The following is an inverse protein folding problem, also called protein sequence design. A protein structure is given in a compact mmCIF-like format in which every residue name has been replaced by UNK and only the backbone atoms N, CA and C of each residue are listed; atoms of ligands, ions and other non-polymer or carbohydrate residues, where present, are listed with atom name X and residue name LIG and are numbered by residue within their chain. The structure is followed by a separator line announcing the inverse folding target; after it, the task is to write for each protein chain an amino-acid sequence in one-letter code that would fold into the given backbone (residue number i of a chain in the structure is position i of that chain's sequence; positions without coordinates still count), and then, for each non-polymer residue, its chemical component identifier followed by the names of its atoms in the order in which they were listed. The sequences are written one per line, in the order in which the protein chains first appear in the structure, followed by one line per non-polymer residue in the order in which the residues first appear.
data_IF_143766139234
#
_entry.id   IF_143766139234
#
_cell.length_a   1.000
_cell.length_b   1.000
_cell.length_c   1.000
_cell.angle_alpha   90.00
_cell.angle_beta   90.00
_cell.angle_gamma   90.00
#
_symmetry.space_group_name_H-M   'P 1'
#
loop_
_entity.id
_entity.type
_entity.pdbx_description
1 polymer ?
#
# COMPACT_ATOMS: atom_id res chain seq x y z
N UNK A 1 -15.80 12.37 4.17
CA UNK A 1 -15.95 10.75 4.34
C UNK A 1 -15.64 10.30 4.98
N UNK A 2 -16.46 9.41 5.38
CA UNK A 2 -16.06 9.14 6.61
C UNK A 2 -15.46 7.16 6.57
N UNK A 3 -16.21 6.37 5.41
CA UNK A 3 -15.62 5.06 5.05
C UNK A 3 -14.96 5.41 3.87
N UNK A 4 -13.70 3.98 3.88
CA UNK A 4 -13.16 3.76 2.92
C UNK A 4 -13.57 2.41 1.87
N UNK A 5 -13.83 2.25 0.85
CA UNK A 5 -14.55 1.11 0.24
C UNK A 5 -13.11 1.09 -1.29
N UNK A 6 -12.28 0.31 -0.83
CA UNK A 6 -11.20 -0.20 -1.63
C UNK A 6 -11.77 -0.79 -3.02
N UNK A 7 -11.20 -0.26 -3.78
CA UNK A 7 -11.13 -1.06 -5.29
C UNK A 7 -9.87 -1.51 -5.94
N UNK A 8 -10.08 -2.63 -6.21
CA UNK A 8 -9.03 -3.76 -6.56
C UNK A 8 -8.67 -4.00 -8.00
N UNK A 9 -8.55 -2.64 -8.83
CA UNK A 9 -8.66 -2.69 -10.43
C UNK A 9 -7.14 -3.52 -11.23
N UNK A 10 -6.37 -3.07 -9.95
CA UNK A 10 -4.54 -3.59 -10.54
C UNK A 10 -4.61 -4.82 -10.29
N UNK A 11 -5.02 -5.49 -9.25
CA UNK A 11 -4.99 -6.96 -8.21
C UNK A 11 -5.92 -7.61 -9.61
N UNK A 12 -7.03 -7.52 -9.62
CA UNK A 12 -7.66 -8.08 -10.38
C UNK A 12 -7.90 -8.28 -11.84
N UNK A 13 -6.52 -7.32 -12.55
CA UNK A 13 -6.52 -7.55 -13.75
C UNK A 13 -5.27 -8.14 -14.37
N UNK A 14 -3.93 -8.26 -13.33
CA UNK A 14 -2.63 -8.65 -13.78
C UNK A 14 -2.35 -9.90 -12.88
N UNK A 15 -1.47 -10.41 -13.23
CA UNK A 15 -1.14 -11.35 -13.07
C UNK A 15 0.16 -11.45 -11.77
N UNK A 16 -0.46 -12.23 -10.43
CA UNK A 16 0.15 -12.04 -9.10
C UNK A 16 1.22 -13.20 -8.89
N UNK A 17 2.00 -12.99 -8.13
CA UNK A 17 2.98 -14.60 -7.95
C UNK A 17 1.88 -14.80 -6.56
N UNK A 18 2.19 -16.36 -7.62
CA UNK A 18 1.44 -16.97 -5.94
C UNK A 18 1.97 -17.18 -4.31
N UNK A 19 2.90 -17.50 -4.27
CA UNK A 19 3.53 -17.19 -2.54
C UNK A 19 3.24 -15.64 -2.15
N UNK A 20 2.54 -16.15 -1.00
CA UNK A 20 1.86 -14.83 -0.02
C UNK A 20 2.53 -14.41 1.40
N UNK A 21 3.45 -15.30 0.99
CA UNK A 21 4.57 -14.80 2.71
C UNK A 21 5.42 -13.70 2.10
N UNK A 22 5.96 -13.00 3.58
CA UNK A 22 6.43 -12.17 4.00
C UNK A 22 8.14 -12.15 3.67
N UNK A 23 8.74 -12.62 2.79
CA UNK A 23 10.50 -13.01 2.79
C UNK A 23 10.82 -12.50 1.40
N UNK A 24 12.14 -11.79 1.20
CA UNK A 24 13.16 -11.70 -0.26
C UNK A 24 13.36 -12.78 -1.20
N UNK A 25 12.56 -12.33 -2.40
CA UNK A 25 12.98 -13.57 -3.50
C UNK A 25 12.56 -12.82 -4.99
N UNK A 26 13.16 -13.57 -5.73
CA UNK A 26 13.39 -13.35 -6.96
C UNK A 26 11.72 -13.78 -7.37
N UNK A 27 10.96 -13.17 -8.66
CA UNK A 27 9.76 -13.33 -9.06
C UNK A 27 10.11 -13.37 -10.92
N UNK A 28 8.98 -14.51 -11.46
CA UNK A 28 8.75 -14.19 -12.60
C UNK A 28 7.31 -14.14 -13.76
N UNK A 29 7.20 -13.51 -14.73
CA UNK A 29 6.04 -13.47 -15.01
C UNK A 29 4.79 -12.74 -14.29
N UNK A 30 5.46 -12.22 -12.91
CA UNK A 30 3.99 -11.54 -12.48
C UNK A 30 4.58 -9.94 -12.04
N UNK A 31 3.23 -9.00 -11.97
CA UNK A 31 3.06 -7.55 -11.95
C UNK A 31 3.93 -7.29 -10.42
N UNK A 32 3.04 -8.06 -9.57
CA UNK A 32 3.26 -7.75 -8.32
C UNK A 32 3.24 -8.74 -7.39
N UNK A 33 3.44 -8.74 -5.84
CA UNK A 33 3.41 -9.89 -4.65
C UNK A 33 2.51 -9.45 -3.83
N UNK A 34 1.29 -10.53 -3.59
CA UNK A 34 0.79 -9.68 -2.09
C UNK A 34 1.55 -9.93 -0.88
N UNK A 35 1.26 -8.99 -0.18
CA UNK A 35 2.62 -8.73 1.14
C UNK A 35 1.60 -8.16 2.15
N UNK A 36 1.91 -8.81 3.73
CA UNK A 36 1.46 -7.61 4.21
C UNK A 36 2.39 -6.73 5.23
N UNK A 37 1.51 -5.23 5.43
CA UNK A 37 1.90 -4.33 5.82
C UNK A 37 3.16 -4.80 7.32
N UNK A 38 4.38 -4.19 7.94
CA UNK A 38 4.42 -4.14 9.36
C UNK A 38 3.59 -3.44 9.90
N UNK A 39 3.04 -4.39 11.19
CA UNK A 39 2.10 -3.51 12.36
C UNK A 39 3.23 -2.46 13.43
N UNK A 40 2.90 -1.10 13.01
CA UNK A 40 3.58 -0.76 14.33
C UNK A 40 2.86 -0.12 15.66
N UNK A 41 2.77 -0.24 16.47
CA UNK A 41 1.92 -0.18 17.60
C UNK A 41 1.73 1.16 17.88
N UNK A 42 3.12 1.73 18.14
CA UNK A 42 3.24 3.23 18.51
C UNK A 42 3.58 4.21 17.23
N UNK A 43 2.80 3.84 16.36
CA UNK A 43 2.54 4.71 15.15
C UNK A 43 2.14 6.26 15.52
N UNK A 44 2.55 7.42 14.93
CA UNK A 44 1.31 8.56 15.07
C UNK A 44 1.97 9.29 13.82
N UNK A 45 0.60 9.87 13.66
CA UNK A 45 0.72 10.72 12.44
C UNK A 45 0.93 11.93 12.72
N UNK A 46 2.24 12.22 12.50
CA UNK A 46 2.86 13.52 12.52
C UNK A 46 2.35 14.70 11.57
N UNK A 47 2.06 14.44 10.29
CA UNK A 47 1.65 15.49 9.09
C UNK A 47 0.73 15.21 8.59
N UNK A 48 -0.26 15.45 7.90
CA UNK A 48 -0.83 15.49 6.65
C UNK A 48 -0.93 16.76 5.98
N UNK A 49 -0.68 16.55 4.40
CA UNK A 49 -0.75 17.63 3.63
C UNK A 49 -2.45 18.02 3.56
N UNK A 50 -2.57 19.06 2.47
CA UNK A 50 -4.12 19.29 1.98
C UNK A 50 -4.06 18.45 0.82
N UNK A 51 -3.34 17.96 0.38
CA UNK A 51 -3.77 16.50 -0.44
C UNK A 51 -5.01 16.07 -0.43
N UNK A 52 -4.87 15.78 1.38
CA UNK A 52 -6.62 15.34 1.87
C UNK A 52 -7.89 15.95 1.57
N UNK A 53 -7.91 17.71 1.52
CA UNK A 53 -8.22 18.09 1.29
C UNK A 53 -9.27 18.38 -0.16
N UNK A 54 -8.34 17.58 -1.15
CA UNK A 54 -8.18 17.95 -2.54
C UNK A 54 -9.11 16.54 -2.90
N UNK A 55 -8.52 15.10 -2.02
CA UNK A 55 -9.43 14.18 -1.78
C UNK A 55 -10.94 14.27 -1.49
N UNK A 56 -11.33 15.08 -0.85
CA UNK A 56 -12.61 15.31 -0.88
C UNK A 56 -12.72 14.88 0.42
N UNK A 57 -11.95 14.36 1.64
CA UNK A 57 -11.98 13.71 2.77
C UNK A 57 -12.46 15.00 3.49
N UNK A 58 -13.35 14.20 5.11
CA UNK A 58 -13.48 15.47 6.05
C UNK A 58 -12.42 15.42 6.97
N UNK A 59 -11.93 16.51 7.66
CA UNK A 59 -11.09 17.06 8.41
C UNK A 59 -11.26 16.30 9.69
N UNK A 60 -12.56 16.00 10.45
CA UNK A 60 -12.85 14.93 10.97
C UNK A 60 -12.58 13.62 10.67
N UNK A 61 -12.99 12.88 9.93
CA UNK A 61 -12.37 11.69 9.53
C UNK A 61 -10.69 11.67 9.27
N UNK A 62 -10.05 12.41 8.56
CA UNK A 62 -8.03 12.72 9.02
C UNK A 62 -7.81 12.87 10.36
N UNK A 63 -9.02 13.06 11.47
CA UNK A 63 -8.36 13.17 13.12
C UNK A 63 -8.81 11.81 13.39
N UNK A 64 -9.11 11.40 12.80
CA UNK A 64 -9.69 9.98 13.28
C UNK A 64 -8.73 9.06 13.94
N UNK A 65 -9.46 7.98 15.09
CA UNK A 65 -8.46 6.69 15.05
C UNK A 65 -8.28 6.13 14.27
N UNK A 66 -9.60 5.89 13.20
CA UNK A 66 -9.81 4.53 11.90
C UNK A 66 -8.38 5.49 10.92
N UNK A 67 -8.32 6.66 10.60
CA UNK A 67 -7.11 7.05 9.93
C UNK A 67 -6.12 6.85 10.02
N UNK A 68 -5.80 7.20 11.42
CA UNK A 68 -4.48 6.75 12.25
C UNK A 68 -3.89 5.56 11.94
N UNK A 69 -5.32 4.34 12.55
CA UNK A 69 -4.94 2.83 12.51
C UNK A 69 -4.13 2.54 11.15
N UNK A 70 -5.48 2.54 9.69
CA UNK A 70 -4.78 2.19 8.60
C UNK A 70 -3.28 3.11 7.99
N UNK A 71 -3.60 4.37 8.23
CA UNK A 71 -2.38 5.00 7.68
C UNK A 71 -1.16 4.59 8.25
N UNK A 72 -1.23 4.47 9.49
CA UNK A 72 -0.34 4.38 10.95
C UNK A 72 0.52 2.52 10.77
N UNK A 73 0.08 1.62 9.66
CA UNK A 73 0.01 0.92 9.90
C UNK A 73 -0.30 -0.22 10.63
N UNK A 74 -1.38 0.08 11.26
CA UNK A 74 -2.02 -0.52 12.91
C UNK A 74 -2.91 -1.36 12.54
N UNK A 75 -3.67 -1.11 11.53
CA UNK A 75 -4.95 -1.88 10.85
C UNK A 75 -4.84 -2.06 9.10
N UNK A 76 -5.46 -3.15 9.02
CA UNK A 76 -5.70 -3.24 7.48
C UNK A 76 -7.32 -3.50 7.26
N UNK A 77 -7.17 -2.38 6.60
CA UNK A 77 -9.54 -2.15 5.77
C UNK A 77 -9.37 -3.19 5.68
N UNK A 78 -11.02 -3.51 5.72
CA UNK A 78 -11.81 -4.50 5.39
C UNK A 78 -11.94 -4.66 3.89
N UNK A 79 -11.39 -5.86 3.03
CA UNK A 79 -11.64 -6.23 1.49
C UNK A 79 -10.68 -5.34 0.83
N UNK A 80 -9.55 -4.84 1.52
CA UNK A 80 -8.24 -4.20 1.07
C UNK A 80 -7.13 -5.44 1.05
N UNK A 81 -6.36 -5.83 -0.01
CA UNK A 81 -5.43 -6.92 -0.30
C UNK A 81 -4.25 -6.16 -0.44
N UNK A 82 -3.67 -6.00 0.70
CA UNK A 82 -2.02 -5.14 0.23
C UNK A 82 -0.91 -5.98 -0.98
N UNK A 83 -0.51 -5.30 -1.64
CA UNK A 83 0.61 -5.73 -2.47
C UNK A 83 2.07 -5.04 -2.58
N UNK A 84 3.10 -5.34 -3.15
CA UNK A 84 4.73 -4.92 -3.72
C UNK A 84 3.95 -4.92 -5.35
N UNK A 85 4.86 -4.27 -5.90
CA UNK A 85 4.68 -4.23 -7.21
C UNK A 85 6.30 -5.09 -7.44
N UNK A 86 6.40 -5.71 -8.42
CA UNK A 86 7.52 -6.18 -8.84
C UNK A 86 8.74 -5.46 -9.44
N UNK A 87 9.60 -5.53 -9.17
CA UNK A 87 10.53 -4.75 -9.49
C UNK A 87 11.74 -5.01 -10.14
N UNK A 88 12.76 -4.54 -11.13
CA UNK A 88 13.91 -5.15 -11.15
C UNK A 88 14.85 -3.97 -11.42
N UNK A 89 16.45 -4.24 -10.90
CA UNK A 89 16.85 -2.68 -11.32
C UNK A 89 18.41 -2.96 -10.50
N UNK A 90 19.36 -2.57 -10.73
CA UNK A 90 20.96 -2.18 -10.07
C UNK A 90 20.72 -1.75 -9.01
N UNK A 91 21.19 -2.44 -7.39
CA UNK A 91 21.32 -1.94 -6.01
C UNK A 91 22.40 -2.00 -5.65
N UNK A 92 23.12 -0.85 -5.31
CA UNK A 92 24.62 -0.77 -4.42
C UNK A 92 25.65 -0.99 -5.70
N UNK A 93 25.10 -0.61 -7.13
CA UNK A 93 26.13 -1.35 -8.15
C UNK A 93 26.27 -2.59 -8.72
N UNK A 94 24.96 -3.36 -8.01
CA UNK A 94 24.57 -4.59 -8.08
C UNK A 94 23.35 -4.98 -8.51
N UNK A 95 22.86 -5.89 -9.59
CA UNK A 95 21.80 -5.93 -10.51
C UNK A 95 21.09 -7.23 -9.76
N UNK A 96 20.07 -7.16 -9.22
CA UNK A 96 19.46 -7.50 -8.21
C UNK A 96 18.59 -8.34 -8.61
N UNK A 97 18.06 -8.59 -10.29
CA UNK A 97 17.44 -9.47 -10.65
C UNK A 97 15.56 -9.03 -10.72
N UNK A 98 14.78 -9.46 -10.90
CA UNK A 98 13.30 -9.55 -10.41
C UNK A 98 12.77 -9.43 -9.09
N UNK A 99 12.29 -8.67 -8.68
CA UNK A 99 12.05 -8.86 -7.07
C UNK A 99 10.30 -8.87 -6.60
N UNK A 100 10.12 -9.11 -5.51
CA UNK A 100 8.55 -9.09 -5.35
C UNK A 100 8.55 -8.49 -3.76
N UNK A 101 9.57 -7.83 -3.03
CA UNK A 101 9.71 -7.73 -1.63
C UNK A 101 9.69 -6.49 -2.07
N UNK A 102 9.11 -5.57 -1.91
CA UNK A 102 9.31 -4.18 -1.74
C UNK A 102 9.02 -3.28 -0.88
N UNK A 103 9.59 -2.58 -0.14
CA UNK A 103 9.33 -1.93 0.90
C UNK A 103 8.12 -0.99 0.33
N UNK A 104 7.56 -0.24 -0.17
CA UNK A 104 7.00 0.39 -0.85
C UNK A 104 5.49 -1.03 -0.88
N UNK A 105 4.04 -0.34 -0.09
CA UNK A 105 3.23 -1.70 -0.14
C UNK A 105 1.86 -0.64 -0.73
N UNK A 106 1.24 -1.19 -1.64
CA UNK A 106 0.28 -0.94 -2.32
C UNK A 106 -1.50 -1.18 -1.44
N UNK A 107 -1.73 -0.34 -0.73
CA UNK A 107 -2.49 -0.52 0.22
C UNK A 107 -4.11 -0.90 -0.25
N UNK A 108 -4.01 0.11 -1.13
CA UNK A 108 -5.69 0.14 -1.88
C UNK A 108 -5.74 0.66 -2.80
N UNK A 109 -6.77 1.21 -3.66
CA UNK A 109 -7.19 2.26 -4.06
C UNK A 109 -8.15 2.74 -3.92
N UNK A 110 -8.74 4.38 -4.41
CA UNK A 110 -9.91 4.28 -3.83
C UNK A 110 -10.40 5.48 -4.67
N UNK A 111 -11.69 5.44 -5.37
CA UNK A 111 -12.27 7.10 -6.27
C UNK A 111 -11.88 8.11 -5.17
N UNK A 112 -11.70 8.70 -5.58
CA UNK A 112 -11.99 10.44 -4.63
C UNK A 112 -12.29 11.98 -5.79
N UNK A 113 -12.49 12.88 -4.96
CA UNK A 113 -12.76 13.83 -5.80
C UNK A 113 -12.05 14.26 -6.75
N UNK A 114 -10.48 14.05 -7.48
CA UNK A 114 -9.83 14.13 -8.25
C UNK A 114 -9.09 12.88 -8.85
N UNK A 115 -10.31 11.51 -8.66
CA UNK A 115 -10.19 10.38 -9.63
C UNK A 115 -9.73 9.30 -9.08
N UNK A 116 -9.61 8.32 -9.30
CA UNK A 116 -9.19 6.65 -8.49
C UNK A 116 -7.54 6.71 -8.24
N UNK A 117 -7.40 6.92 -7.12
CA UNK A 117 -6.05 7.17 -6.71
C UNK A 117 -5.46 5.90 -6.06
N UNK A 118 -4.34 5.70 -6.17
CA UNK A 118 -3.61 4.30 -5.46
C UNK A 118 -2.65 5.05 -4.10
N UNK A 119 -2.83 4.21 -2.98
CA UNK A 119 -2.23 4.79 -1.47
C UNK A 119 -1.45 4.07 -1.27
N UNK A 120 -0.47 4.06 -0.73
CA UNK A 120 1.07 3.83 -0.95
C UNK A 120 1.61 4.00 0.38
N UNK A 121 1.78 2.40 1.32
CA UNK A 121 2.53 2.75 2.36
C UNK A 121 4.53 2.78 2.06
N UNK A 122 4.83 3.28 2.31
CA UNK A 122 6.45 3.19 2.21
C UNK A 122 7.00 3.39 3.30
N UNK A 123 8.04 1.99 3.57
CA UNK A 123 8.67 1.67 4.78
C UNK A 123 8.50 0.05 5.48
N UNK A 124 7.16 0.28 5.02
CA UNK A 124 6.51 -0.99 5.95
C UNK A 124 6.40 -2.64 5.22
N UNK A 125 7.52 -2.67 3.79
CA UNK A 125 7.55 -3.99 3.69
C UNK A 125 8.49 -4.36 4.65
N UNK A 126 9.11 -5.97 3.80
CA UNK A 126 10.30 -6.67 4.45
C UNK A 126 11.05 -6.29 3.68
#
# INVERSE_FOLDING_TARGET
MTQLKPINAFTSTLPADPVDENYRRQVSQVAYSFVQPEHFIDSEVRHTSSLTEELGWDPIYVASNEFKAVFGSKQIIENSKPYAMAYAGHQFGNWAGQLGDGRAINLFQLETDIGLQTFQLKGAGP
#
